data_IF_082846249745
#
_entry.id   IF_082846249745
#
_cell.length_a   1.000
_cell.length_b   1.000
_cell.length_c   1.000
_cell.angle_alpha   90.00
_cell.angle_beta   90.00
_cell.angle_gamma   90.00
#
_symmetry.space_group_name_H-M   'P 1'
#
loop_
_entity.id
_entity.type
_entity.pdbx_description
1 polymer ?
#
# COMPACT_ATOMS: atom_id res chain seq x y z
N UNK A 1 -9.23 -20.53 0.52
CA UNK A 1 -9.14 -18.89 0.71
C UNK A 1 -8.85 -18.03 0.12
N UNK A 2 -7.89 -18.14 -0.98
CA UNK A 2 -7.79 -16.92 -1.36
C UNK A 2 -8.31 -17.19 -3.05
N UNK A 3 -8.61 -17.99 -3.52
CA UNK A 3 -9.68 -18.17 -4.52
C UNK A 3 -10.95 -17.56 -4.41
N UNK A 4 -11.31 -17.96 -2.98
CA UNK A 4 -12.73 -17.12 -2.73
C UNK A 4 -12.70 -15.79 -2.49
N UNK A 5 -11.66 -15.21 -2.05
CA UNK A 5 -11.20 -13.53 -1.84
C UNK A 5 -11.71 -12.87 -3.46
N UNK A 6 -10.47 -13.72 -4.10
CA UNK A 6 -10.19 -13.15 -5.79
C UNK A 6 -11.92 -13.15 -6.46
N UNK A 7 -12.78 -14.06 -6.35
CA UNK A 7 -13.67 -14.48 -6.41
C UNK A 7 -15.05 -12.76 -6.11
N UNK A 8 -14.84 -12.47 -4.72
CA UNK A 8 -15.46 -11.73 -4.20
C UNK A 8 -14.74 -10.29 -4.45
N UNK A 9 -13.79 -10.41 -4.29
CA UNK A 9 -12.90 -8.94 -5.10
C UNK A 9 -13.21 -8.45 -6.66
N UNK A 10 -13.51 -9.43 -7.63
CA UNK A 10 -13.86 -9.37 -9.23
C UNK A 10 -15.36 -9.08 -8.85
N UNK A 11 -16.44 -9.89 -8.11
CA UNK A 11 -18.08 -9.55 -7.80
C UNK A 11 -17.83 -7.68 -7.12
N UNK A 12 -17.24 -7.40 -6.33
CA UNK A 12 -17.36 -5.89 -5.69
C UNK A 12 -16.59 -5.09 -6.99
N UNK A 13 -15.69 -5.08 -7.59
CA UNK A 13 -15.23 -3.94 -8.82
C UNK A 13 -16.03 -4.11 -9.99
N UNK A 14 -17.18 -5.14 -10.44
CA UNK A 14 -18.29 -5.50 -10.85
C UNK A 14 -19.59 -4.97 -11.01
N UNK A 15 -19.60 -4.26 -9.17
CA UNK A 15 -20.94 -4.09 -8.90
C UNK A 15 -20.79 -2.69 -8.09
N UNK A 16 -19.27 -1.80 -8.45
CA UNK A 16 -19.08 -0.50 -7.46
C UNK A 16 -18.57 -0.72 -6.12
N UNK A 17 -18.38 -1.80 -5.70
CA UNK A 17 -17.71 -2.28 -4.76
C UNK A 17 -19.12 -2.26 -3.23
N UNK A 18 -20.00 -2.40 -3.55
CA UNK A 18 -21.57 -3.10 -3.09
C UNK A 18 -21.31 -4.01 -2.04
N UNK A 19 -21.06 -3.73 -0.73
CA UNK A 19 -20.93 -4.63 0.35
C UNK A 19 -21.92 -5.69 0.46
N UNK A 20 -23.59 -5.10 0.62
CA UNK A 20 -25.16 -5.95 0.77
C UNK A 20 -24.87 -6.64 -0.69
N UNK A 21 -24.84 -6.56 -1.89
CA UNK A 21 -25.23 -7.16 -2.75
C UNK A 21 -23.53 -8.29 -3.35
N UNK A 22 -22.91 -8.40 -2.27
CA UNK A 22 -22.27 -9.31 -1.99
C UNK A 22 -22.18 -10.16 -1.10
N UNK A 23 -23.38 -9.86 0.47
CA UNK A 23 -23.54 -10.44 1.42
C UNK A 23 -24.81 -11.48 0.70
N UNK A 24 -25.75 -10.62 -0.02
CA UNK A 24 -26.84 -11.45 -0.74
C UNK A 24 -26.60 -12.60 -1.85
N UNK A 25 -25.28 -12.06 -2.16
CA UNK A 25 -24.80 -13.51 -3.08
C UNK A 25 -24.27 -14.99 -2.67
N UNK A 26 -25.63 -15.63 -3.52
CA UNK A 26 -24.89 -16.80 -2.11
C UNK A 26 -23.46 -17.57 -2.58
N UNK A 27 -23.36 -17.59 -3.68
CA UNK A 27 -22.41 -18.73 -3.83
C UNK A 27 -20.55 -18.16 -3.82
N UNK A 28 -20.92 -16.34 -3.42
CA UNK A 28 -19.33 -15.70 -2.94
C UNK A 28 -19.52 -16.77 -1.18
N UNK A 29 -20.37 -17.05 -0.22
CA UNK A 29 -20.62 -16.67 0.87
C UNK A 29 -19.77 -16.72 1.89
N UNK A 30 -20.37 -14.73 1.81
CA UNK A 30 -18.90 -13.69 2.42
C UNK A 30 -18.76 -14.25 3.92
N UNK A 31 -20.27 -14.19 4.71
CA UNK A 31 -19.96 -14.56 6.11
C UNK A 31 -19.05 -15.47 6.36
N UNK A 32 -19.42 -16.92 5.72
CA UNK A 32 -18.45 -18.15 5.78
C UNK A 32 -17.24 -17.78 5.80
N UNK A 33 -16.82 -16.58 4.07
CA UNK A 33 -15.71 -16.76 4.17
C UNK A 33 -15.00 -15.54 5.27
N UNK A 34 -15.86 -14.69 6.11
CA UNK A 34 -14.75 -14.05 6.98
C UNK A 34 -14.54 -14.82 8.18
N UNK A 35 -15.57 -15.35 8.27
CA UNK A 35 -15.06 -16.41 9.89
C UNK A 35 -14.40 -17.64 9.29
N UNK A 36 -14.34 -17.85 8.92
CA UNK A 36 -12.87 -19.16 7.85
C UNK A 36 -11.41 -18.11 8.47
N UNK A 37 -11.58 -17.26 7.53
CA UNK A 37 -10.74 -16.04 7.34
C UNK A 37 -9.86 -15.65 8.90
N UNK A 38 -10.81 -15.38 9.31
CA UNK A 38 -10.94 -14.77 10.72
C UNK A 38 -9.91 -16.04 12.02
N UNK A 39 -10.75 -16.77 11.85
CA UNK A 39 -10.66 -18.21 12.48
C UNK A 39 -8.68 -19.05 11.92
N UNK A 40 -8.42 -18.58 10.68
CA UNK A 40 -7.23 -18.71 10.69
C UNK A 40 -5.86 -17.64 11.07
N UNK A 41 -6.52 -16.36 11.29
CA UNK A 41 -6.22 -15.09 11.82
C UNK A 41 -5.49 -15.54 13.37
N UNK A 42 -7.01 -16.25 14.07
CA UNK A 42 -6.81 -16.49 15.50
C UNK A 42 -5.53 -17.75 15.78
N UNK A 43 -5.88 -18.68 14.88
CA UNK A 43 -4.82 -19.70 14.76
C UNK A 43 -3.40 -19.43 14.63
N UNK A 44 -3.34 -18.47 13.58
CA UNK A 44 -1.93 -17.81 13.67
C UNK A 44 -1.45 -17.35 14.43
N UNK A 45 -2.15 -16.37 15.04
CA UNK A 45 -1.70 -15.48 16.15
C UNK A 45 -1.81 -15.96 17.60
N UNK A 46 -2.70 -17.24 17.67
CA UNK A 46 -2.36 -18.14 19.53
C UNK A 46 -0.95 -19.45 19.00
N UNK A 47 -0.96 -19.40 17.94
CA UNK A 47 0.43 -20.05 17.42
C UNK A 47 1.55 -19.32 17.65
N UNK A 48 1.68 -18.52 17.45
CA UNK A 48 3.00 -17.40 17.53
C UNK A 48 3.23 -17.34 18.87
N UNK A 49 1.80 -16.86 19.75
CA UNK A 49 2.07 -16.53 21.07
C UNK A 49 2.43 -18.15 22.09
N UNK A 50 2.15 -18.71 21.87
CA UNK A 50 2.51 -20.35 22.22
C UNK A 50 3.97 -20.77 21.94
N UNK A 51 4.32 -20.49 20.68
CA UNK A 51 5.65 -21.09 20.08
C UNK A 51 6.83 -19.63 20.66
N UNK A 52 6.44 -18.86 21.04
CA UNK A 52 7.19 -17.89 21.79
C UNK A 52 7.47 -17.75 23.24
N UNK A 53 6.25 -18.16 23.47
CA UNK A 53 6.16 -17.96 25.34
C UNK A 53 5.61 -17.13 26.02
N UNK A 54 4.72 -16.45 24.63
CA UNK A 54 3.89 -15.12 24.97
C UNK A 54 2.60 -15.59 26.00
N UNK A 55 2.15 -15.15 26.90
CA UNK A 55 1.40 -15.35 27.46
C UNK A 55 0.24 -14.02 26.63
N UNK A 56 -1.23 -14.30 26.52
CA UNK A 56 -2.24 -13.57 25.66
C UNK A 56 -2.13 -12.29 26.72
N UNK A 57 -2.52 -12.87 27.92
CA UNK A 57 -2.58 -11.44 28.83
C UNK A 57 -1.53 -10.42 29.15
N UNK A 58 -0.33 -10.40 28.53
CA UNK A 58 0.78 -9.54 28.22
C UNK A 58 0.86 -8.85 26.85
N UNK A 59 -0.14 -8.91 25.93
CA UNK A 59 -0.61 -7.93 24.77
C UNK A 59 -1.51 -7.30 24.81
N UNK A 60 -1.34 -5.97 24.93
CA UNK A 60 -1.88 -5.26 24.99
C UNK A 60 -3.50 -5.07 23.88
N UNK A 61 -2.72 -5.27 22.60
CA UNK A 61 -3.67 -5.55 21.89
C UNK A 61 -3.23 -5.54 20.57
N UNK A 62 -4.26 -6.75 19.61
CA UNK A 62 -3.82 -7.18 18.21
C UNK A 62 -4.51 -5.67 17.61
N UNK A 63 -3.87 -5.42 16.19
CA UNK A 63 -3.63 -4.77 15.24
C UNK A 63 -4.18 -5.12 13.93
N UNK A 64 -5.39 -5.39 13.87
CA UNK A 64 -6.35 -6.32 12.77
C UNK A 64 -6.38 -5.34 11.41
N UNK A 65 -5.65 -5.15 10.00
CA UNK A 65 -6.50 -5.07 9.06
C UNK A 65 -7.45 -5.54 8.17
N UNK A 66 -7.73 -6.72 8.97
CA UNK A 66 -8.39 -7.24 8.11
C UNK A 66 -8.15 -7.41 6.03
N UNK A 67 -8.87 -8.30 5.27
CA UNK A 67 -8.53 -8.46 3.75
C UNK A 67 -9.13 -6.90 2.99
N UNK A 68 -8.31 -6.29 2.81
CA UNK A 68 -8.98 -5.20 1.61
C UNK A 68 -9.52 -6.24 0.09
N UNK A 69 -11.14 -5.72 0.33
CA UNK A 69 -11.96 -6.08 -0.86
C UNK A 69 -11.91 -5.01 -2.04
N UNK A 70 -12.48 -3.98 -1.70
CA UNK A 70 -12.38 -2.75 -2.53
C UNK A 70 -11.98 -2.01 -1.61
N UNK A 71 -11.69 -0.69 -2.56
CA UNK A 71 -11.13 0.81 -1.82
C UNK A 71 -11.35 1.83 -3.00
N UNK A 72 -12.43 2.87 -3.10
CA UNK A 72 -12.61 4.03 -3.79
C UNK A 72 -12.41 5.17 -2.79
N UNK A 73 -11.06 5.99 -3.06
CA UNK A 73 -10.70 7.27 -2.17
C UNK A 73 -11.50 8.13 -2.81
N UNK A 74 -11.88 9.14 -2.19
CA UNK A 74 -11.90 10.85 -2.78
C UNK A 74 -11.57 11.38 -4.03
N UNK A 75 -9.82 10.61 -4.00
CA UNK A 75 -9.43 11.03 -5.67
C UNK A 75 -9.64 9.96 -6.54
N UNK A 76 -10.06 9.01 -6.84
CA UNK A 76 -11.33 8.13 -7.60
C UNK A 76 -12.54 9.19 -7.81
N UNK A 77 -13.39 9.19 -7.06
CA UNK A 77 -14.78 9.38 -6.93
C UNK A 77 -15.01 10.49 -6.02
N UNK A 78 -15.08 11.19 -5.54
CA UNK A 78 -15.34 12.08 -4.35
C UNK A 78 -17.26 11.72 -3.79
N UNK A 79 -18.03 11.70 -4.99
CA UNK A 79 -19.31 11.64 -4.80
C UNK A 79 -19.49 9.87 -4.30
N UNK A 80 -18.69 8.79 -4.85
CA UNK A 80 -19.04 7.85 -4.49
C UNK A 80 -17.47 7.11 -3.33
N UNK A 81 -17.13 7.94 -2.46
CA UNK A 81 -15.81 7.29 -1.81
C UNK A 81 -16.08 5.95 -0.52
N UNK A 82 -15.46 5.07 -0.57
CA UNK A 82 -15.91 3.28 0.41
C UNK A 82 -14.60 3.19 0.05
N UNK A 83 -14.34 2.47 1.49
CA UNK A 83 -13.36 0.94 1.44
C UNK A 83 -13.68 0.30 2.10
N UNK A 84 -13.38 -1.31 1.47
CA UNK A 84 -14.00 -2.08 2.22
C UNK A 84 -12.92 -3.10 3.01
N UNK A 85 -12.56 -3.58 3.87
CA UNK A 85 -11.38 -4.12 4.82
C UNK A 85 -12.23 -5.44 5.01
N UNK A 86 -12.48 -6.79 5.22
CA UNK A 86 -13.60 -7.73 5.33
C UNK A 86 -12.80 -8.30 7.23
N UNK A 87 -12.72 -8.59 8.06
CA UNK A 87 -12.52 -9.47 8.76
C UNK A 87 -13.45 -8.91 10.46
N UNK A 88 -14.01 -10.07 10.78
CA UNK A 88 -14.57 -10.34 12.28
C UNK A 88 -13.40 -9.62 13.59
N UNK A 89 -13.34 -8.34 13.80
CA UNK A 89 -12.69 -8.13 15.04
C UNK A 89 -13.33 -8.33 16.44
N UNK A 90 -14.41 -8.71 16.72
CA UNK A 90 -14.80 -9.44 17.83
C UNK A 90 -14.26 -10.78 17.30
N UNK A 91 -14.66 -11.75 16.44
CA UNK A 91 -14.46 -12.88 16.89
C UNK A 91 -12.93 -12.99 17.08
N UNK A 92 -12.40 -12.48 16.76
CA UNK A 92 -10.64 -12.71 16.85
C UNK A 92 -10.29 -11.89 18.35
N UNK A 93 -11.16 -11.06 18.94
CA UNK A 93 -11.11 -10.65 20.37
C UNK A 93 -11.30 -12.18 21.09
N UNK A 94 -12.52 -12.96 20.54
CA UNK A 94 -12.61 -13.41 21.72
C UNK A 94 -12.09 -15.14 21.39
N UNK A 95 -11.65 -15.89 20.14
CA UNK A 95 -10.78 -16.44 19.77
C UNK A 95 -9.24 -16.59 20.60
N UNK A 96 -8.95 -14.91 20.63
CA UNK A 96 -7.51 -14.88 21.44
C UNK A 96 -7.25 -14.28 22.35
N UNK A 97 -8.12 -14.21 23.22
CA UNK A 97 -8.41 -13.28 24.76
C UNK A 97 -7.95 -12.20 24.58
N UNK A 98 -7.66 -11.43 23.24
CA UNK A 98 -6.85 -10.45 23.22
C UNK A 98 -7.28 -9.17 22.53
N UNK A 99 -7.43 -7.65 23.40
CA UNK A 99 -8.10 -6.65 22.70
C UNK A 99 -8.24 -6.15 21.07
N UNK A 100 -8.78 -6.37 20.02
CA UNK A 100 -8.39 -5.96 18.89
C UNK A 100 -8.78 -4.50 18.40
N UNK A 101 -7.70 -4.28 17.61
CA UNK A 101 -8.25 -2.80 16.62
C UNK A 101 -8.08 -2.97 15.39
N UNK A 102 -9.00 -2.83 14.44
CA UNK A 102 -9.41 -2.99 13.13
C UNK A 102 -10.39 -1.81 13.03
N UNK A 103 -10.72 -1.84 11.54
CA UNK A 103 -10.99 -0.87 10.84
C UNK A 103 -10.68 0.62 11.08
N UNK A 104 -9.05 0.75 10.51
CA UNK A 104 -8.65 1.94 10.90
C UNK A 104 -8.65 2.76 9.22
N UNK A 105 -9.45 2.40 8.13
CA UNK A 105 -9.46 2.97 7.23
C UNK A 105 -11.01 4.18 7.40
N UNK A 106 -11.92 3.64 7.66
CA UNK A 106 -13.03 4.31 7.46
C UNK A 106 -12.76 5.77 8.49
N UNK A 107 -12.24 5.79 9.27
CA UNK A 107 -12.35 6.84 10.15
C UNK A 107 -11.67 8.08 9.10
N UNK A 108 -10.45 8.26 8.82
CA UNK A 108 -9.67 8.77 7.89
C UNK A 108 -10.25 9.25 6.23
N UNK A 109 -10.95 7.98 5.96
CA UNK A 109 -11.90 8.34 4.84
C UNK A 109 -13.38 9.49 4.72
N UNK A 110 -13.88 8.94 6.00
CA UNK A 110 -15.05 10.27 6.72
C UNK A 110 -14.31 11.50 7.39
N UNK A 111 -13.11 11.63 7.46
CA UNK A 111 -12.48 13.00 7.41
C UNK A 111 -11.96 13.70 6.21
N UNK A 112 -12.43 12.65 5.25
CA UNK A 112 -11.93 13.64 3.65
C UNK A 112 -10.79 13.07 3.55
N UNK A 113 -10.11 12.11 4.19
CA UNK A 113 -8.55 11.65 3.52
C UNK A 113 -8.60 10.61 2.41
N UNK A 114 -7.83 9.57 2.13
CA UNK A 114 -7.58 8.78 0.88
C UNK A 114 -7.39 7.44 1.72
N UNK A 115 -7.97 7.68 2.81
CA UNK A 115 -7.75 5.92 3.78
C UNK A 115 -6.24 5.13 3.57
N UNK A 116 -5.71 5.82 2.99
CA UNK A 116 -4.00 5.58 2.66
C UNK A 116 -3.26 6.65 2.49
N UNK A 117 -1.84 6.38 2.33
CA UNK A 117 -0.85 5.30 3.12
C UNK A 117 -1.10 5.41 4.74
N UNK A 118 -0.59 4.70 5.57
CA UNK A 118 -1.04 5.35 7.30
C UNK A 118 0.60 4.42 7.36
N UNK A 119 1.44 3.77 6.64
CA UNK A 119 3.04 3.87 7.23
C UNK A 119 3.76 4.87 7.47
N UNK A 120 3.39 5.99 6.76
CA UNK A 120 4.32 7.60 7.02
C UNK A 120 4.12 7.88 8.46
N UNK A 121 3.00 7.41 9.06
CA UNK A 121 3.07 7.53 10.61
C UNK A 121 4.06 7.35 11.21
N UNK A 122 3.99 5.76 11.41
CA UNK A 122 4.83 4.75 11.93
C UNK A 122 6.86 5.07 11.38
N UNK A 123 6.96 5.24 10.45
CA UNK A 123 8.13 5.73 9.56
C UNK A 123 8.57 7.02 10.22
N UNK A 124 7.61 8.05 10.51
CA UNK A 124 8.16 8.86 11.16
C UNK A 124 8.66 8.51 12.77
N UNK A 125 7.88 7.50 13.49
CA UNK A 125 8.75 7.18 14.63
C UNK A 125 9.82 5.94 14.58
N UNK A 126 9.79 5.86 13.44
CA UNK A 126 11.52 4.99 13.13
C UNK A 126 12.77 6.13 12.73
N UNK A 127 12.38 7.27 12.15
CA UNK A 127 13.44 8.27 11.41
C UNK A 127 13.14 8.67 12.72
N UNK A 128 12.84 8.86 13.43
CA UNK A 128 13.18 9.35 15.38
C UNK A 128 15.03 8.86 15.28
N UNK A 129 14.80 7.62 15.95
CA UNK A 129 15.87 6.39 16.22
C UNK A 129 16.98 6.55 14.81
N UNK A 130 16.73 6.78 13.67
CA UNK A 130 17.33 6.88 12.60
C UNK A 130 18.37 8.24 12.33
N UNK A 131 17.44 8.98 12.79
CA UNK A 131 18.25 10.51 12.79
C UNK A 131 19.52 10.55 14.00
N UNK A 132 18.97 10.11 15.21
CA UNK A 132 19.83 10.31 15.89
C UNK A 132 21.15 9.36 15.68
N UNK A 133 21.31 8.17 14.67
CA UNK A 133 22.29 7.52 13.94
C UNK A 133 22.82 7.91 12.96
N UNK A 134 22.71 9.39 12.48
CA UNK A 134 23.12 9.83 11.26
C UNK A 134 22.12 9.39 9.77
N UNK A 135 21.33 8.54 10.01
CA UNK A 135 20.41 8.20 8.64
C UNK A 135 19.28 9.34 8.45
N UNK A 136 19.84 10.34 7.90
CA UNK A 136 18.85 11.17 7.18
C UNK A 136 19.20 12.57 6.64
N UNK A 137 18.21 12.68 5.67
CA UNK A 137 17.06 12.60 5.42
C UNK A 137 17.03 11.05 4.72
N UNK A 138 15.79 10.81 5.26
CA UNK A 138 15.37 9.17 5.33
C UNK A 138 14.16 9.25 4.16
N UNK A 139 13.90 7.59 3.05
CA UNK A 139 12.82 7.42 2.60
C UNK A 139 12.61 5.81 3.03
N UNK A 140 11.43 5.47 3.40
CA UNK A 140 10.98 4.35 3.34
C UNK A 140 10.24 4.32 2.26
N UNK A 141 10.81 3.12 1.43
CA UNK A 141 10.54 2.51 -0.06
C UNK A 141 9.60 1.32 -0.36
N UNK A 142 8.43 1.37 -0.03
CA UNK A 142 7.45 -0.36 -0.20
C UNK A 142 7.45 -0.40 -1.90
N UNK A 143 8.03 -1.58 -2.07
CA UNK A 143 7.87 -2.33 -3.75
C UNK A 143 6.95 -3.76 -3.21
N UNK A 144 5.62 -3.10 -3.05
CA UNK A 144 4.48 -4.71 -3.07
C UNK A 144 4.00 -4.76 -4.65
N UNK A 145 2.91 -5.04 -4.30
CA UNK A 145 1.47 -4.91 -5.64
C UNK A 145 1.46 -3.47 -5.98
N UNK A 146 1.43 -2.43 -5.62
CA UNK A 146 1.78 -1.44 -5.21
C UNK A 146 2.89 -0.52 -4.99
N UNK A 147 3.73 0.46 -5.05
CA UNK A 147 4.91 1.07 -4.79
C UNK A 147 4.53 2.26 -4.33
N UNK A 148 5.08 1.95 -2.40
CA UNK A 148 4.79 3.46 -2.21
C UNK A 148 6.14 3.99 -1.40
N UNK A 149 5.93 5.30 -1.13
CA UNK A 149 7.07 6.13 -0.58
C UNK A 149 6.96 6.79 0.58
N UNK A 150 7.37 7.01 1.94
CA UNK A 150 7.34 7.83 2.81
C UNK A 150 8.60 8.67 3.15
N UNK A 151 9.23 10.29 2.37
CA UNK A 151 10.02 10.60 2.96
C UNK A 151 9.74 11.19 4.49
N UNK A 152 11.01 11.23 5.09
CA UNK A 152 10.47 11.92 6.56
C UNK A 152 12.22 13.02 6.60
N UNK A 153 12.01 14.06 6.15
CA UNK A 153 13.01 15.20 6.05
C UNK A 153 12.57 16.33 6.74
N UNK A 154 14.01 17.30 7.47
CA UNK A 154 13.80 18.46 8.24
C UNK A 154 13.18 19.39 7.58
N UNK A 155 12.42 20.35 8.01
CA UNK A 155 11.75 21.66 7.08
C UNK A 155 12.89 22.61 7.42
N UNK A 156 13.21 23.22 6.07
CA UNK A 156 14.33 24.17 6.30
C UNK A 156 14.55 25.27 7.11
N UNK A 157 13.22 25.32 7.37
CA UNK A 157 13.07 26.81 8.28
C UNK A 157 12.40 26.64 9.48
N UNK A 158 12.41 25.76 10.86
CA UNK A 158 12.01 25.23 11.53
C UNK A 158 12.73 24.05 12.49
N UNK A 159 13.50 23.43 12.14
CA UNK A 159 13.96 22.12 12.57
C UNK A 159 13.47 21.01 13.06
N UNK A 160 11.86 21.48 12.92
CA UNK A 160 10.69 20.20 13.10
C UNK A 160 10.70 19.30 11.39
N UNK A 161 10.90 18.02 11.66
CA UNK A 161 10.71 16.14 10.56
C UNK A 161 9.32 16.74 10.33
N UNK A 162 9.69 17.08 8.83
CA UNK A 162 8.79 16.82 7.69
C UNK A 162 8.15 15.37 7.61
N UNK A 163 6.61 15.13 7.57
CA UNK A 163 6.36 13.38 6.54
C UNK A 163 5.63 14.01 5.17
N UNK A 164 6.13 13.34 4.40
CA UNK A 164 5.23 13.37 2.92
C UNK A 164 4.98 12.09 2.52
N UNK A 165 3.99 11.18 2.58
CA UNK A 165 3.69 9.88 1.75
C UNK A 165 2.80 9.66 0.77
N UNK A 166 2.61 8.66 -0.12
CA UNK A 166 2.16 8.71 -1.05
C UNK A 166 2.80 7.19 -1.98
N UNK A 167 1.23 7.03 -2.82
CA UNK A 167 1.57 5.88 -3.95
C UNK A 167 2.28 6.14 -5.01
N UNK A 168 3.70 5.79 -5.50
CA UNK A 168 3.96 5.83 -6.79
C UNK A 168 3.14 5.04 -7.38
N UNK A 169 2.42 4.25 -7.75
CA UNK A 169 1.91 3.19 -8.99
C UNK A 169 1.94 1.80 -8.46
N UNK A 170 1.85 1.25 -10.09
CA UNK A 170 1.41 0.23 -9.71
C UNK A 170 3.29 -0.29 -9.69
N UNK A 171 3.66 -1.32 -8.60
CA UNK A 171 4.83 -2.17 -8.93
C UNK A 171 5.30 -3.54 -9.30
N UNK A 172 5.07 -4.59 -8.49
CA UNK A 172 5.29 -5.74 -8.68
C UNK A 172 3.95 -5.82 -9.61
N UNK A 173 2.85 -5.74 -9.78
CA UNK A 173 1.43 -6.39 -9.66
C UNK A 173 1.58 -6.88 -11.42
N UNK A 174 2.24 -5.91 -12.48
CA UNK A 174 1.63 -6.58 -13.65
C UNK A 174 3.08 -7.11 -14.45
N UNK A 175 4.51 -7.36 -13.42
CA UNK A 175 5.65 -8.26 -13.77
C UNK A 175 4.91 -9.53 -12.94
N UNK A 176 4.61 -9.69 -12.04
CA UNK A 176 3.16 -10.97 -11.88
C UNK A 176 2.94 -11.04 -12.19
N UNK A 177 1.39 -10.51 -13.22
CA UNK A 177 0.55 -10.47 -13.63
C UNK A 177 1.29 -11.84 -15.12
N UNK A 178 2.18 -10.85 -15.71
CA UNK A 178 2.79 -11.67 -16.97
C UNK A 178 3.21 -13.03 -16.64
N UNK A 179 3.98 -13.32 -15.63
CA UNK A 179 4.85 -14.52 -15.35
C UNK A 179 3.52 -15.47 -15.00
N UNK A 180 2.48 -14.77 -14.60
CA UNK A 180 1.56 -16.17 -14.06
C UNK A 180 0.34 -16.56 -14.95
N UNK A 181 0.28 -15.49 -15.92
CA UNK A 181 -0.52 -15.58 -17.16
C UNK A 181 0.18 -16.36 -18.29
N UNK A 182 1.64 -15.60 -18.64
CA UNK A 182 2.28 -16.23 -20.09
C UNK A 182 3.17 -17.65 -19.29
N UNK A 183 3.44 -17.44 -18.57
CA UNK A 183 4.87 -18.61 -17.77
C UNK A 183 4.17 -19.67 -16.68
N UNK A 184 2.77 -19.38 -16.01
CA UNK A 184 2.39 -20.21 -15.47
C UNK A 184 3.48 -20.19 -13.79
N UNK A 185 4.50 -19.23 -13.76
CA UNK A 185 5.17 -19.22 -12.50
C UNK A 185 4.70 -17.93 -11.56
N UNK A 186 4.46 -17.77 -10.39
CA UNK A 186 4.15 -17.29 -9.32
C UNK A 186 4.67 -15.93 -9.59
N UNK A 187 5.77 -15.45 -10.00
CA UNK A 187 6.40 -14.23 -10.08
C UNK A 187 7.37 -14.26 -11.12
N UNK A 188 7.94 -13.29 -11.55
CA UNK A 188 9.39 -13.32 -12.08
C UNK A 188 10.73 -13.72 -11.16
N UNK A 189 10.81 -14.49 -10.59
CA UNK A 189 12.11 -15.23 -9.72
C UNK A 189 13.57 -14.74 -10.13
N UNK A 190 13.88 -13.87 -9.24
CA UNK A 190 15.42 -12.84 -9.78
C UNK A 190 15.48 -12.44 -11.23
N UNK A 191 14.65 -12.19 -11.74
CA UNK A 191 14.29 -10.97 -13.25
C UNK A 191 14.42 -12.17 -14.00
N UNK A 192 14.33 -13.79 -14.00
CA UNK A 192 14.98 -14.65 -15.02
C UNK A 192 14.14 -14.47 -16.47
N UNK A 193 13.12 -13.97 -16.53
CA UNK A 193 12.50 -13.88 -17.76
C UNK A 193 12.83 -12.48 -18.34
N UNK A 194 13.09 -11.74 -16.96
CA UNK A 194 12.81 -10.02 -17.82
C UNK A 194 14.45 -9.97 -17.93
N UNK A 195 15.70 -10.57 -17.71
CA UNK A 195 16.98 -11.02 -18.21
C UNK A 195 17.21 -11.31 -19.93
N UNK A 196 15.85 -11.85 -20.40
CA UNK A 196 16.04 -12.14 -21.86
C UNK A 196 15.61 -11.23 -22.90
N UNK A 197 14.98 -10.04 -22.13
CA UNK A 197 14.38 -9.19 -23.27
C UNK A 197 15.14 -8.02 -22.87
N UNK A 198 14.72 -6.80 -23.52
CA UNK A 198 14.99 -5.80 -23.90
C UNK A 198 14.18 -4.43 -23.42
N UNK A 199 14.66 -3.09 -22.82
CA UNK A 199 13.80 -2.12 -22.21
C UNK A 199 13.13 -2.08 -23.26
N UNK A 200 11.89 -1.76 -23.99
CA UNK A 200 11.13 -1.14 -25.12
C UNK A 200 10.64 0.42 -24.64
N UNK A 201 11.38 1.36 -25.08
CA UNK A 201 10.59 2.73 -24.37
C UNK A 201 9.70 3.11 -25.38
N UNK A 202 9.26 2.53 -26.52
CA UNK A 202 7.98 2.83 -27.04
C UNK A 202 6.90 2.31 -26.37
N UNK A 203 6.79 1.14 -25.81
CA UNK A 203 5.87 0.07 -24.67
C UNK A 203 6.06 0.97 -23.54
N UNK A 204 7.06 1.38 -22.73
CA UNK A 204 7.33 2.11 -21.78
C UNK A 204 6.80 3.72 -21.48
N UNK A 205 6.49 4.49 -22.74
CA UNK A 205 5.84 5.60 -23.09
C UNK A 205 4.34 5.11 -22.71
N UNK A 206 3.71 4.30 -23.27
CA UNK A 206 2.59 3.86 -23.62
C UNK A 206 1.59 3.23 -22.40
N UNK A 207 2.70 2.79 -21.23
CA UNK A 207 2.54 2.07 -20.23
C UNK A 207 1.99 3.37 -19.36
N UNK A 208 3.42 4.39 -19.43
CA UNK A 208 2.90 5.97 -18.59
C UNK A 208 1.50 6.55 -18.94
N UNK A 209 1.61 6.53 -19.95
CA UNK A 209 0.24 7.35 -20.53
C UNK A 209 -0.93 6.61 -20.20
N UNK A 210 -1.03 5.56 -20.34
CA UNK A 210 -2.32 4.44 -20.01
C UNK A 210 -2.75 4.15 -18.17
N UNK A 211 -1.85 4.93 -17.49
CA UNK A 211 -2.05 4.89 -16.42
C UNK A 211 -3.28 5.85 -15.52
N UNK A 212 -4.34 5.19 -15.88
CA UNK A 212 -5.35 6.24 -15.70
C UNK A 212 -6.24 4.94 -14.67
N UNK A 213 -6.60 5.99 -13.54
CA UNK A 213 -6.96 5.29 -12.58
C UNK A 213 -8.27 6.38 -11.66
N UNK A 214 -8.56 7.24 -12.28
CA UNK A 214 -9.97 8.04 -12.03
C UNK A 214 -10.62 7.37 -13.04
N UNK A 215 -12.44 7.44 -12.97
CA UNK A 215 -13.20 7.42 -13.81
C UNK A 215 -13.45 8.43 -14.59
N UNK A 216 -12.98 9.78 -14.92
CA UNK A 216 -12.79 10.83 -15.54
C UNK A 216 -11.08 10.44 -16.44
N UNK A 217 -10.71 9.82 -16.53
CA UNK A 217 -9.08 9.36 -17.08
C UNK A 217 -8.08 9.91 -16.65
N UNK A 218 -7.93 10.54 -15.77
CA UNK A 218 -6.55 11.30 -15.28
C UNK A 218 -5.75 10.56 -14.40
N UNK A 219 -4.65 10.77 -15.48
CA UNK A 219 -3.15 9.56 -15.20
C UNK A 219 -2.85 10.29 -13.84
N UNK A 220 -2.73 8.69 -13.01
CA UNK A 220 -2.62 8.65 -11.47
C UNK A 220 -0.86 9.19 -11.07
N UNK A 221 -0.17 8.84 -12.21
CA UNK A 221 1.70 9.26 -11.88
C UNK A 221 1.81 10.73 -12.17
N UNK A 222 0.90 11.17 -13.01
CA UNK A 222 1.07 12.48 -12.71
C UNK A 222 0.25 13.21 -11.77
N UNK A 223 -0.65 13.27 -10.84
CA UNK A 223 -1.41 12.89 -10.36
C UNK A 223 -0.29 13.55 -8.80
N UNK A 224 -0.45 14.93 -7.79
CA UNK A 224 0.08 15.17 -7.07
C UNK A 224 -0.34 14.38 -5.68
N UNK A 225 0.40 14.46 -4.55
CA UNK A 225 -0.21 13.79 -3.26
C UNK A 225 -1.01 14.92 -2.73
N UNK A 226 -1.90 14.31 -2.31
CA UNK A 226 -2.10 13.18 -1.52
C UNK A 226 -2.94 12.09 -2.65
N UNK A 227 -2.01 10.91 -2.54
CA UNK A 227 -2.93 9.93 -3.36
C UNK A 227 -2.43 8.62 -2.92
N UNK A 228 -3.82 7.74 -3.18
CA UNK A 228 -3.65 6.01 -3.03
C UNK A 228 -4.31 5.63 -4.24
N UNK A 229 -3.72 4.07 -4.66
CA UNK A 229 -4.47 3.52 -5.66
C UNK A 229 -4.44 2.30 -5.44
N UNK A 230 -5.34 1.39 -6.44
CA UNK A 230 -5.68 -0.10 -6.52
C UNK A 230 -5.29 -0.44 -8.06
N UNK A 231 -4.06 -1.13 -8.03
CA UNK A 231 -3.17 -1.96 -8.86
C UNK A 231 -4.91 -2.14 -10.50
N UNK A 232 -5.88 -2.80 -9.64
CA UNK A 232 -7.20 -3.22 -10.59
C UNK A 232 -8.10 -1.73 -11.89
N UNK A 233 -6.88 -0.63 -10.97
CA UNK A 233 -7.92 0.36 -11.89
C UNK A 233 -6.43 1.06 -13.07
N UNK A 234 -5.59 0.40 -12.83
CA UNK A 234 -5.08 0.45 -14.20
C UNK A 234 -5.26 -0.27 -15.62
N UNK A 235 -5.57 0.40 -16.52
CA UNK A 235 -5.58 -0.03 -18.17
C UNK A 235 -4.46 -0.02 -18.91
N UNK A 236 -3.50 -0.51 -18.19
CA UNK A 236 -2.11 -1.21 -18.59
C UNK A 236 -1.88 -2.63 -19.67
N UNK A 237 -2.77 -3.46 -19.18
CA UNK A 237 -2.95 -4.78 -19.37
C UNK A 237 -3.13 -4.72 -21.14
N UNK A 238 -4.23 -4.13 -21.91
CA UNK A 238 -3.64 -4.41 -23.20
C UNK A 238 -2.43 -4.25 -23.76
N UNK A 239 -2.22 -3.25 -23.20
CA UNK A 239 -0.31 -2.97 -24.16
C UNK A 239 0.67 -3.68 -23.44
N UNK A 240 0.35 -4.17 -22.12
CA UNK A 240 1.49 -5.34 -21.90
C UNK A 240 1.19 -6.62 -22.74
N UNK A 241 0.16 -7.18 -23.14
CA UNK A 241 -0.40 -8.15 -23.92
C UNK A 241 -0.54 -8.11 -25.00
N UNK A 242 0.33 -6.99 -25.50
CA UNK A 242 0.12 -7.00 -27.36
C UNK A 242 1.03 -7.81 -27.85
N UNK A 243 0.79 -8.53 -28.43
CA UNK A 243 2.02 -9.70 -29.27
C UNK A 243 2.68 -9.45 -29.79
N UNK A 244 2.86 -7.67 -30.61
CA UNK A 244 3.73 -7.13 -31.35
C UNK A 244 4.89 -7.03 -30.93
N UNK A 245 5.06 -6.79 -29.43
CA UNK A 245 6.29 -6.73 -28.57
C UNK A 245 6.57 -8.15 -27.82
N UNK A 246 7.41 -8.95 -27.89
CA UNK A 246 8.00 -10.10 -27.08
C UNK A 246 7.43 -10.31 -26.15
N UNK A 247 6.99 -11.25 -25.63
CA UNK A 247 6.92 -11.85 -23.74
C UNK A 247 8.29 -10.98 -22.92
N UNK A 248 9.45 -11.62 -23.05
CA UNK A 248 10.45 -10.87 -22.46
C UNK A 248 10.86 -9.50 -22.71
N UNK A 249 10.47 -8.92 -23.32
CA UNK A 249 10.59 -7.32 -23.90
C UNK A 249 9.80 -6.72 -22.56
N UNK A 250 8.68 -7.16 -23.05
CA UNK A 250 7.57 -6.83 -22.62
C UNK A 250 7.49 -7.31 -21.02
N UNK A 251 8.01 -8.04 -19.88
CA UNK A 251 8.44 -8.31 -18.72
C UNK A 251 9.75 -6.93 -18.35
N UNK A 252 10.29 -7.42 -19.24
CA UNK A 252 11.50 -6.12 -18.78
C UNK A 252 11.60 -5.29 -18.69
N UNK A 253 10.30 -4.57 -19.57
CA UNK A 253 9.62 -3.12 -19.81
C UNK A 253 8.74 -2.72 -18.46
N UNK A 254 8.21 -3.88 -18.26
CA UNK A 254 7.31 -3.66 -16.78
C UNK A 254 7.71 -3.60 -15.23
N UNK A 255 9.31 -4.19 -15.38
CA UNK A 255 10.37 -4.02 -14.34
C UNK A 255 10.55 -2.72 -14.35
N UNK A 256 11.39 -2.22 -15.58
CA UNK A 256 11.58 -1.23 -15.88
C UNK A 256 10.81 -0.07 -15.43
N UNK A 257 9.67 -0.39 -15.97
CA UNK A 257 8.53 0.82 -15.37
C UNK A 257 8.07 0.83 -13.86
N UNK A 258 8.01 0.00 -13.50
CA UNK A 258 8.36 -0.24 -11.78
C UNK A 258 9.07 0.82 -11.31
N UNK A 259 10.40 0.71 -11.61
CA UNK A 259 11.54 1.25 -10.57
C UNK A 259 11.44 3.00 -11.49
N UNK A 260 10.85 2.93 -12.88
CA UNK A 260 10.84 4.11 -13.32
C UNK A 260 10.16 5.07 -12.90
N UNK A 261 8.71 4.92 -12.12
CA UNK A 261 8.07 5.90 -12.00
C UNK A 261 7.85 5.73 -10.45
N UNK A 262 8.77 5.05 -9.97
CA UNK A 262 8.97 5.22 -8.69
C UNK A 262 10.21 6.26 -7.92
N UNK A 263 11.15 6.60 -9.06
CA UNK A 263 11.85 7.84 -9.14
C UNK A 263 11.63 8.99 -9.50
N UNK A 264 10.21 8.60 -10.29
CA UNK A 264 9.78 9.80 -11.53
C UNK A 264 8.73 10.93 -10.11
N UNK A 265 7.99 9.36 -9.12
CA UNK A 265 7.48 9.99 -8.14
C UNK A 265 8.21 11.16 -7.11
N UNK A 266 9.04 11.05 -6.92
CA UNK A 266 10.13 12.13 -6.22
C UNK A 266 10.04 13.34 -6.77
N UNK A 267 9.42 13.89 -7.85
CA UNK A 267 8.97 15.00 -8.59
C UNK A 267 8.03 15.40 -7.40
N UNK A 268 6.91 15.03 -6.93
CA UNK A 268 6.08 15.57 -6.55
C UNK A 268 6.58 15.81 -4.79
N UNK A 269 7.78 15.51 -3.89
CA UNK A 269 8.08 15.71 -2.81
C UNK A 269 7.68 17.60 -2.75
N UNK A 270 7.35 17.86 -1.63
CA UNK A 270 7.08 19.40 -1.58
C UNK A 270 8.78 19.96 -1.31
N UNK A 271 8.92 21.35 -2.22
CA UNK A 271 10.21 22.05 -2.35
C UNK A 271 10.88 22.26 -0.79
N UNK A 272 9.89 22.56 0.12
CA UNK A 272 10.18 22.48 1.40
C UNK A 272 10.86 21.86 2.68
N UNK A 273 11.63 20.11 1.41
CA UNK A 273 11.88 18.92 1.75
C UNK A 273 13.05 18.98 1.07
N UNK A 274 14.15 18.96 2.33
CA UNK A 274 15.03 18.02 1.53
C UNK A 274 15.18 16.89 0.99
N UNK A 275 16.06 16.57 -0.21
CA UNK A 275 15.88 15.24 -1.06
C UNK A 275 16.37 14.27 0.20
N UNK A 276 16.23 12.66 0.11
CA UNK A 276 16.47 11.80 1.01
C UNK A 276 17.73 11.55 0.74
N UNK A 277 18.41 11.08 1.25
CA UNK A 277 19.87 10.87 1.09
C UNK A 277 20.07 9.07 1.74
N UNK A 278 18.61 8.45 2.16
CA UNK A 278 18.43 6.84 2.61
C UNK A 278 17.11 6.70 2.07
N UNK A 279 17.60 5.70 1.38
CA UNK A 279 16.20 4.84 0.90
C UNK A 279 16.47 3.57 1.52
N UNK A 280 15.65 2.99 2.37
CA UNK A 280 15.29 2.03 2.80
C UNK A 280 14.45 1.07 2.07
N UNK A 281 14.34 0.04 1.55
CA UNK A 281 13.92 -0.87 0.75
C UNK A 281 13.23 -2.00 1.71
N UNK A 282 11.92 -2.08 1.40
CA UNK A 282 11.04 -3.27 2.00
C UNK A 282 9.74 -3.63 1.13
N UNK A 283 9.22 -4.92 1.16
CA UNK A 283 8.41 -5.52 -0.07
C UNK A 283 9.15 -6.29 -0.48
N UNK A 284 8.32 -7.33 -1.25
CA UNK A 284 8.81 -8.33 -1.97
C UNK A 284 9.24 -8.34 -3.75
N UNK A 285 8.51 -6.94 -3.95
CA UNK A 285 9.09 -6.57 -5.38
C UNK A 285 10.69 -6.17 -5.63
N UNK A 286 10.91 -5.79 -4.58
CA UNK A 286 12.48 -5.74 -4.41
C UNK A 286 13.83 -6.41 -4.37
N UNK A 287 12.98 -7.35 -4.40
CA UNK A 287 13.85 -9.17 -4.37
C UNK A 287 13.78 -9.43 -5.89
N UNK A 288 13.81 -8.68 -6.80
CA UNK A 288 13.84 -8.91 -8.41
C UNK A 288 14.81 -8.08 -8.71
N UNK A 289 15.80 -8.08 -8.94
CA UNK A 289 17.39 -7.94 -8.97
C UNK A 289 17.09 -6.51 -10.53
N UNK A 290 16.78 -6.63 -11.34
CA UNK A 290 16.41 -5.79 -12.25
C UNK A 290 15.95 -4.62 -12.10
N UNK A 291 14.63 -4.74 -11.31
CA UNK A 291 13.91 -3.78 -10.74
C UNK A 291 14.71 -3.21 -9.55
N UNK A 292 15.60 -3.39 -9.21
CA UNK A 292 16.67 -2.82 -7.87
C UNK A 292 17.69 -1.97 -8.75
N UNK A 293 18.21 -3.16 -9.54
CA UNK A 293 19.22 -2.12 -10.23
C UNK A 293 19.18 -1.19 -11.11
N UNK A 294 18.04 -1.01 -11.55
CA UNK A 294 17.03 0.10 -12.42
C UNK A 294 16.51 1.11 -11.65
N UNK A 295 16.25 1.02 -10.85
CA UNK A 295 15.97 2.06 -9.45
C UNK A 295 17.49 2.90 -9.41
N UNK A 296 18.49 1.99 -8.96
CA UNK A 296 19.72 2.69 -8.49
C UNK A 296 20.12 3.13 -9.45
N UNK A 297 20.30 2.99 -10.94
CA UNK A 297 20.58 3.80 -12.32
C UNK A 297 19.68 4.74 -12.37
N UNK A 298 18.30 4.74 -11.84
CA UNK A 298 17.76 5.94 -12.51
C UNK A 298 17.97 7.07 -11.66
N UNK A 299 17.98 6.61 -10.12
CA UNK A 299 19.00 7.77 -8.93
C UNK A 299 19.85 8.43 -8.50
N UNK A 300 20.65 7.33 -9.99
CA UNK A 300 21.90 8.11 -10.30
C UNK A 300 22.53 8.95 -11.38
N UNK A 301 21.21 9.27 -12.51
CA UNK A 301 21.07 9.60 -13.58
C UNK A 301 21.73 8.79 -14.61
N UNK A 302 22.17 7.39 -14.20
CA UNK A 302 23.09 6.27 -15.34
C UNK A 302 21.77 5.65 -16.22
N UNK A 303 21.07 5.78 -15.96
CA UNK A 303 20.00 5.19 -17.13
C UNK A 303 18.99 5.67 -18.14
N UNK A 304 18.63 5.44 -18.90
CA UNK A 304 18.03 5.87 -20.24
C UNK A 304 16.65 6.45 -19.84
N UNK A 305 15.96 8.04 -20.31
CA UNK A 305 14.40 8.05 -19.54
C UNK A 305 14.05 8.44 -20.94
N UNK A 306 12.72 8.38 -21.05
CA UNK A 306 12.14 9.28 -21.63
C UNK A 306 12.45 10.37 -22.24
N UNK A 307 12.61 10.99 -23.44
CA UNK A 307 13.17 12.33 -23.44
C UNK A 307 12.23 13.82 -23.03
N UNK A 308 10.96 13.03 -23.48
CA UNK A 308 10.23 14.46 -22.22
C UNK A 308 10.10 13.98 -20.70
N UNK A 309 10.55 13.56 -20.01
CA UNK A 309 11.20 13.33 -18.46
C UNK A 309 12.80 13.67 -18.35
N UNK A 310 13.19 14.07 -19.14
CA UNK A 310 14.95 14.15 -19.02
C UNK A 310 14.82 15.15 -17.78
N UNK A 311 14.08 16.38 -17.74
CA UNK A 311 14.42 17.47 -16.60
C UNK A 311 13.86 16.69 -15.66
N UNK A 312 12.88 16.18 -15.23
CA UNK A 312 12.58 15.98 -14.35
C UNK A 312 13.66 14.77 -13.71
N UNK A 313 13.90 13.69 -14.10
CA UNK A 313 14.97 12.57 -14.08
C UNK A 313 16.36 13.39 -13.24
N UNK A 314 16.46 14.71 -14.26
CA UNK A 314 18.06 15.22 -14.02
C UNK A 314 17.74 16.09 -12.31
N UNK A 315 16.29 17.12 -12.18
CA UNK A 315 16.42 17.20 -10.72
C UNK A 315 16.07 16.31 -9.66
N UNK A 316 15.79 15.07 -9.80
CA UNK A 316 15.42 14.03 -9.18
C UNK A 316 16.57 13.15 -8.93
N UNK A 317 17.56 12.93 -9.34
CA UNK A 317 19.01 12.42 -9.58
C UNK A 317 19.38 12.42 -7.95
N UNK A 318 20.21 11.53 -7.54
CA UNK A 318 21.26 11.68 -6.15
C UNK A 318 21.84 10.22 -6.46
N UNK A 319 22.88 10.55 -7.18
CA UNK A 319 24.34 9.50 -7.18
C UNK A 319 24.86 9.42 -6.13
N UNK A 320 25.01 10.21 -4.96
CA UNK A 320 25.03 10.40 -3.57
C UNK A 320 24.33 9.13 -2.23
N UNK A 321 22.98 8.86 -2.95
CA UNK A 321 21.77 8.28 -1.82
C UNK A 321 22.34 6.93 -1.49
N UNK A 322 22.55 6.57 -0.38
CA UNK A 322 22.74 5.02 0.05
C UNK A 322 21.10 4.52 -0.25
N UNK A 323 21.24 3.29 -0.67
CA UNK A 323 20.09 2.62 -1.15
C UNK A 323 19.98 1.37 -0.83
N UNK A 324 19.73 1.18 0.53
CA UNK A 324 19.62 -0.44 1.47
C UNK A 324 18.53 -1.31 1.66
N UNK A 325 18.72 -1.89 2.20
CA UNK A 325 17.34 -2.97 2.74
C UNK A 325 17.05 -2.45 3.84
N UNK A 326 15.99 -1.99 4.73
CA UNK A 326 15.70 -1.95 5.70
C UNK A 326 16.33 -2.70 7.08
N UNK A 327 16.76 -3.96 6.37
CA UNK A 327 17.37 -5.17 7.60
C UNK A 327 18.37 -4.42 7.92
N UNK A 328 19.39 -3.63 7.48
CA UNK A 328 20.19 -3.48 7.39
C UNK A 328 20.32 -1.97 8.58
N UNK A 329 19.64 -1.69 8.69
CA UNK A 329 19.34 -0.68 10.12
C UNK A 329 18.63 -1.16 11.38
N UNK A 330 18.26 -2.94 11.15
CA UNK A 330 17.58 -4.08 12.48
C UNK A 330 16.24 -3.91 12.33
N UNK A 331 15.71 -2.85 11.19
CA UNK A 331 14.22 -2.83 10.73
C UNK A 331 13.99 -4.22 9.40
N UNK A 332 13.00 -5.27 10.22
CA UNK A 332 13.16 -6.33 9.50
C UNK A 332 12.26 -5.75 8.28
N UNK A 333 12.26 -5.96 6.77
CA UNK A 333 11.99 -5.99 5.98
C UNK A 333 9.79 -6.48 5.35
N UNK A 334 10.08 -8.39 6.50
CA UNK A 334 9.30 -9.06 6.44
C UNK A 334 8.22 -8.53 7.30
N UNK A 335 8.03 -7.95 8.09
CA UNK A 335 7.62 -7.61 9.36
C UNK A 335 7.21 -5.90 9.38
N UNK A 336 7.49 -5.11 8.30
CA UNK A 336 7.45 -3.54 8.90
C UNK A 336 5.71 -3.52 8.43
N UNK A 337 4.64 -4.48 7.72
CA UNK A 337 3.38 -4.31 7.67
C UNK A 337 3.09 -4.56 9.02
N UNK A 338 2.85 -5.37 9.93
CA UNK A 338 2.90 -6.03 10.84
C UNK A 338 3.14 -5.15 11.75
N UNK A 339 4.06 -3.77 11.81
CA UNK A 339 4.80 -3.19 12.85
C UNK A 339 3.88 -1.72 12.77
N UNK A 340 3.57 -1.55 11.21
CA UNK A 340 2.75 -0.45 10.90
C UNK A 340 1.23 -0.76 11.58
N UNK A 341 0.84 -2.24 11.31
CA UNK A 341 -0.47 -2.06 12.61
C UNK A 341 -0.65 -1.91 13.53
N UNK A 342 0.69 -2.59 14.34
CA UNK A 342 0.80 -2.53 15.92
C UNK A 342 1.10 -1.07 16.06
N UNK A 343 1.80 -0.63 15.99
CA UNK A 343 2.12 1.03 15.79
C UNK A 343 0.22 1.72 15.89
N UNK A 344 -0.09 1.67 14.54
CA UNK A 344 -1.90 2.22 14.42
C UNK A 344 -2.22 1.86 16.00
N UNK A 345 -2.49 0.12 16.34
CA UNK A 345 -3.04 -0.21 17.18
C UNK A 345 -2.85 0.55 19.02
N UNK A 346 -1.80 0.64 18.88
CA UNK A 346 -1.13 1.24 20.21
C UNK A 346 -1.55 3.21 20.04
N UNK A 347 -1.77 3.62 18.70
CA UNK A 347 -2.27 5.15 18.43
C UNK A 347 -3.35 5.29 19.13
N UNK A 348 -4.14 4.11 18.62
CA UNK A 348 -5.86 4.36 19.23
C UNK A 348 -6.17 3.93 20.41
N UNK A 349 -5.28 3.37 21.20
CA UNK A 349 -5.30 3.23 22.55
C UNK A 349 -4.30 4.34 23.38
N UNK A 350 -3.62 4.91 22.57
CA UNK A 350 -3.09 6.21 23.03
C UNK A 350 -4.02 7.61 23.30
N UNK A 351 -4.35 7.39 22.29
CA UNK A 351 -5.44 8.60 21.26
C UNK A 351 -4.46 9.26 20.56
N UNK A 352 -3.19 8.61 20.20
CA UNK A 352 -2.56 9.63 19.26
C UNK A 352 -3.39 9.41 17.52
N UNK A 353 -3.00 10.19 16.74
CA UNK A 353 -3.43 10.15 15.64
C UNK A 353 -2.21 9.60 14.67
N UNK A 354 -2.92 8.83 13.56
CA UNK A 354 -2.06 8.03 12.80
C UNK A 354 -2.50 8.26 11.08
N UNK A 355 -3.05 9.48 10.79
CA UNK A 355 -3.41 10.12 10.01
C UNK A 355 -3.41 11.07 9.37
N UNK A 356 -2.48 12.18 8.66
CA UNK A 356 -2.37 13.67 8.80
C UNK A 356 -3.11 14.03 7.15
N UNK A 357 -3.26 15.94 6.90
CA UNK A 357 -3.17 15.73 5.65
C UNK A 357 -2.43 15.71 5.25
N UNK A 358 -1.08 15.71 5.20
CA UNK A 358 0.31 15.63 4.37
C UNK A 358 0.16 14.11 3.84
N UNK A 359 -0.35 12.69 4.30
CA UNK A 359 -0.38 11.87 3.97
C UNK A 359 -1.46 10.93 3.66
N UNK A 360 -2.38 11.15 4.23
CA UNK A 360 -3.84 10.57 3.83
C UNK A 360 -4.33 11.72 2.91
N UNK A 361 -4.34 13.24 3.40
CA UNK A 361 -5.07 14.50 2.54
C UNK A 361 -6.31 14.51 3.63
N UNK A 362 -6.51 14.00 4.76
CA UNK A 362 -7.39 14.17 5.48
C UNK A 362 -7.50 15.45 5.94
N UNK A 363 -8.65 16.41 6.28
CA UNK A 363 -9.01 17.47 6.86
C UNK A 363 -8.09 17.90 8.39
N UNK A 364 -8.06 17.04 9.34
CA UNK A 364 -7.74 16.83 10.59
C UNK A 364 -6.32 15.67 11.21
N UNK A 365 -5.99 15.77 11.98
CA UNK A 365 -5.16 14.37 11.95
C UNK A 365 -6.16 13.76 12.78
N UNK A 366 -6.10 12.28 12.65
CA UNK A 366 -7.40 11.20 13.09
C UNK A 366 -6.65 10.52 13.52
N UNK A 367 -7.43 10.05 14.76
CA UNK A 367 -7.57 8.81 15.25
C UNK A 367 -8.58 7.75 14.68
N UNK A 368 -8.44 6.73 13.88
CA UNK A 368 -8.83 5.47 13.41
C UNK A 368 -8.75 4.21 14.19
N UNK A 369 -9.79 3.61 13.65
CA UNK A 369 -10.27 2.44 14.21
C UNK A 369 -11.65 1.88 15.89
N UNK A 370 -11.90 0.70 15.59
CA UNK A 370 -12.61 0.06 16.66
C UNK A 370 -11.49 -0.59 17.48
N UNK A 371 -12.20 -0.57 18.39
CA UNK A 371 -11.21 -1.78 19.64
C UNK A 371 -12.76 -2.81 20.12
N UNK A 372 -12.50 -3.73 19.98
CA UNK A 372 -13.35 -4.92 19.73
C UNK A 372 -12.41 -5.56 21.21
N UNK A 373 -12.97 -6.03 22.31
CA UNK A 373 -12.31 -6.86 23.71
C UNK A 373 -13.72 -7.77 23.64
N UNK A 374 -12.47 -8.93 24.38
CA UNK A 374 -13.35 -10.04 24.62
C UNK A 374 -14.63 -10.52 25.47
N UNK A 375 -15.50 -11.15 25.01
CA UNK A 375 -16.93 -10.91 25.94
C UNK A 375 -17.84 -9.66 24.76
N UNK A 376 -17.25 -8.53 24.59
CA UNK A 376 -17.64 -7.76 24.26
C UNK A 376 -19.05 -8.37 22.69
N UNK A 377 -20.03 -7.17 22.17
CA UNK A 377 -21.01 -8.12 21.21
C UNK A 377 -20.57 -6.45 20.40
N UNK A 378 -19.67 -6.62 19.31
CA UNK A 378 -19.26 -5.88 18.61
C UNK A 378 -19.97 -6.16 17.44
N UNK A 379 -20.99 -5.32 16.29
CA UNK A 379 -21.54 -6.30 15.63
C UNK A 379 -20.83 -6.06 13.68
N UNK A 380 -19.73 -5.23 14.11
CA UNK A 380 -18.94 -4.98 13.12
C UNK A 380 -18.09 -6.14 12.15
N UNK A 381 -17.84 -6.52 11.21
CA UNK A 381 -17.58 -7.74 11.01
C UNK A 381 -17.01 -7.08 9.04
N UNK A 382 -16.44 -5.85 8.84
CA UNK A 382 -16.12 -5.04 7.65
C UNK A 382 -15.77 -3.48 8.11
N UNK A 383 -15.71 -2.93 7.43
CA UNK A 383 -15.16 -1.48 7.52
C UNK A 383 -16.65 -0.76 7.34
N UNK A 384 -16.78 0.36 8.53
CA UNK A 384 -17.61 1.24 8.03
C UNK A 384 -17.54 1.81 7.19
N UNK A 385 -17.05 2.77 6.17
CA UNK A 385 -16.97 2.93 5.54
C UNK A 385 -17.12 2.50 4.01
N UNK A 386 -18.04 1.10 3.94
CA UNK A 386 -17.93 -0.13 3.23
C UNK A 386 -19.48 0.58 2.44
N UNK A 387 -19.41 0.65 1.18
CA UNK A 387 -20.38 0.82 0.62
C UNK A 387 -21.62 0.43 0.54
N UNK A 388 -22.84 0.80 1.02
CA UNK A 388 -24.19 0.34 0.97
C UNK A 388 -24.60 0.85 2.84
N UNK A 389 -23.78 -0.04 3.38
CA UNK A 389 -23.62 0.57 5.21
C UNK A 389 -23.75 1.37 5.46
N UNK A 390 -22.96 3.20 4.77
CA UNK A 390 -23.17 3.68 5.03
C UNK A 390 -24.50 4.47 5.13
N UNK A 391 -25.96 4.52 4.60
CA UNK A 391 -26.91 4.67 4.35
C UNK A 391 -27.90 4.56 5.13
N UNK A 392 -27.39 2.90 6.38
CA UNK A 392 -28.66 2.55 7.02
C UNK A 392 -27.84 3.16 8.61
N UNK A 393 -26.40 3.65 8.61
CA UNK A 393 -26.36 3.78 10.19
C UNK A 393 -26.04 5.79 10.37
N UNK A 394 -26.90 6.49 9.21
CA UNK A 394 -26.46 7.80 9.76
C UNK A 394 -27.77 7.44 10.65
N UNK A 395 -27.41 8.09 11.39
CA UNK A 395 -28.62 8.56 12.75
C UNK A 395 -29.36 9.34 12.39
N UNK A 396 -30.74 9.66 12.13
CA UNK A 396 -31.35 10.64 12.17
C UNK A 396 -30.78 11.82 13.32
N UNK A 397 -30.61 13.09 13.02
CA UNK A 397 -29.79 13.94 13.77
C UNK A 397 -30.78 14.67 14.65
#
# INVERSE_FOLDING_TARGET
>A
MAQRFRAVKRFLAENDGDIEAAIAHPQLALDSLIDDYTSAVAAAVNNALQTNGIPAASVDAIGFHGQTCAHCPPSVSAADTYTLQVGNGQMLADLTGIPVIFDFRSDDLMNGGEGAPFAPAHNLHLAYSLRQRGIFPVAFCNGGNTGNIAVISARTQKGKAGVCGFDTGPFNHFVDYLARTEQNLPCDLDGGCGRLGKINYSLLRELFNKAAVTRNGRNFILRKPPKSSDPAWYKIIPALTDPATSFADRIRTAEFFSAYIFVYALKHLPGSMLAPQHFLLFGGGWHNPLILEDFKRLLSGDAGVLPEHEQIFRRVANPQAEVVWSDAYGLNSQYMEARIFADMAKCKLTGEPFSFPRTTGCSSPTVGGIIARPGENNRHRWSRAAKGWQLQNKKPS
#
